data_IF_784634869260
#
_entry.id   IF_784634869260
#
_cell.length_a   1.000
_cell.length_b   1.000
_cell.length_c   1.000
_cell.angle_alpha   90.00
_cell.angle_beta   90.00
_cell.angle_gamma   90.00
#
_symmetry.space_group_name_H-M   'P 1'
#
loop_
_entity.id
_entity.type
_entity.pdbx_description
1 polymer ?
#
# COMPACT_ATOMS: atom_id res chain seq x y z
N UNK A 1 -27.71 -13.37 -9.31
CA UNK A 1 -27.61 -11.78 -9.14
C UNK A 1 -26.13 -11.32 -8.73
N UNK A 2 -25.61 -10.40 -9.95
CA UNK A 2 -24.07 -10.29 -9.27
C UNK A 2 -24.40 -9.09 -8.55
N UNK A 3 -23.18 -9.54 -7.43
CA UNK A 3 -23.25 -8.82 -6.36
C UNK A 3 -22.73 -7.53 -6.10
N UNK A 4 -23.36 -6.30 -5.89
CA UNK A 4 -22.85 -5.32 -5.75
C UNK A 4 -21.25 -4.83 -5.59
N UNK A 5 -20.29 -4.42 -6.34
CA UNK A 5 -19.33 -4.39 -5.97
C UNK A 5 -19.26 -3.16 -5.06
N UNK A 6 -18.52 -3.00 -4.35
CA UNK A 6 -17.87 -2.19 -2.96
C UNK A 6 -16.82 -1.74 -3.10
N UNK A 7 -16.47 0.13 -2.78
CA UNK A 7 -15.23 0.29 -3.11
C UNK A 7 -14.42 0.61 -1.38
N UNK A 8 -13.59 -0.11 -1.17
CA UNK A 8 -12.53 -0.23 0.00
C UNK A 8 -11.07 0.37 -0.02
N UNK A 9 -11.11 1.29 1.13
CA UNK A 9 -9.73 2.02 1.34
C UNK A 9 -9.16 1.09 1.82
N UNK A 10 -8.10 0.47 0.98
CA UNK A 10 -6.92 -1.02 2.02
C UNK A 10 -5.58 0.38 2.06
N UNK A 11 -5.72 0.20 3.67
CA UNK A 11 -4.38 1.04 4.25
C UNK A 11 -3.43 0.41 4.44
N UNK A 12 -2.19 0.18 4.03
CA UNK A 12 -0.46 -0.46 4.57
C UNK A 12 0.52 0.13 5.16
N UNK A 13 1.38 -0.16 6.15
CA UNK A 13 2.66 0.38 6.54
C UNK A 13 3.94 -0.27 5.76
N UNK A 14 4.61 0.41 5.61
CA UNK A 14 5.95 0.16 5.20
C UNK A 14 7.09 1.26 5.66
N UNK A 15 8.20 0.33 5.40
CA UNK A 15 9.25 1.46 5.35
C UNK A 15 9.89 1.71 3.89
N UNK A 16 9.67 3.10 3.77
CA UNK A 16 10.82 3.35 2.44
C UNK A 16 11.94 2.84 2.76
N UNK A 17 13.03 2.66 1.48
CA UNK A 17 14.41 2.89 1.73
C UNK A 17 15.32 3.19 2.49
N UNK A 18 14.86 4.90 2.41
CA UNK A 18 16.04 5.64 3.35
C UNK A 18 15.14 5.32 4.84
N UNK A 19 14.21 4.82 5.29
CA UNK A 19 13.74 4.88 6.46
C UNK A 19 14.42 3.25 6.47
N UNK A 20 14.26 2.17 6.15
CA UNK A 20 15.02 0.84 6.17
C UNK A 20 16.34 1.10 6.81
N UNK A 21 16.89 1.75 6.09
CA UNK A 21 18.23 2.12 6.27
C UNK A 21 18.61 2.63 7.83
N UNK A 22 17.73 3.86 8.18
CA UNK A 22 17.63 4.96 9.08
C UNK A 22 17.16 4.04 10.42
N UNK A 23 16.33 2.77 9.99
CA UNK A 23 16.32 2.12 11.10
C UNK A 23 16.93 0.92 11.55
N UNK A 24 18.15 0.59 10.99
CA UNK A 24 18.58 -0.55 10.98
C UNK A 24 20.00 0.62 11.73
N UNK A 25 20.02 1.21 11.25
CA UNK A 25 21.76 1.40 12.09
C UNK A 25 20.99 2.64 13.12
N UNK A 26 19.94 2.89 13.58
CA UNK A 26 20.02 3.85 14.79
C UNK A 26 18.13 3.10 15.68
N UNK A 27 18.12 1.64 15.28
CA UNK A 27 16.80 0.78 15.70
C UNK A 27 15.83 1.89 16.20
N UNK A 28 15.54 2.45 15.38
CA UNK A 28 14.10 3.08 15.24
C UNK A 28 13.25 2.78 14.35
N UNK A 29 12.17 2.48 14.32
CA UNK A 29 10.90 1.91 14.12
C UNK A 29 9.64 2.61 13.46
N UNK A 30 10.50 3.70 12.35
CA UNK A 30 9.73 5.02 11.75
C UNK A 30 9.14 4.22 10.55
N UNK A 31 7.95 4.77 10.22
CA UNK A 31 7.37 3.89 9.31
C UNK A 31 6.63 4.81 7.82
N UNK A 32 6.45 4.73 7.20
CA UNK A 32 5.16 5.05 6.07
C UNK A 32 3.93 4.47 6.00
N UNK A 33 3.01 5.08 5.80
CA UNK A 33 1.99 4.61 5.32
C UNK A 33 1.31 4.83 3.71
N UNK A 34 0.61 3.92 3.04
CA UNK A 34 0.10 4.49 2.04
C UNK A 34 -0.96 3.24 1.43
N UNK A 35 -1.69 3.96 0.30
CA UNK A 35 -3.35 3.17 0.29
C UNK A 35 -3.81 2.98 -1.31
N UNK A 36 -4.81 2.27 -1.08
CA UNK A 36 -5.19 1.99 -2.54
C UNK A 36 -6.81 1.69 -2.59
N UNK A 37 -7.64 2.08 -3.44
CA UNK A 37 -8.74 2.07 -3.36
C UNK A 37 -9.00 0.30 -4.16
N UNK A 38 -9.79 0.02 -3.96
CA UNK A 38 -9.95 -1.19 -4.62
C UNK A 38 -11.54 -1.75 -3.73
N UNK A 39 -12.03 -2.16 -5.44
CA UNK A 39 -13.71 -2.26 -6.17
C UNK A 39 -13.61 -4.25 -5.52
N UNK A 40 -14.19 -4.36 -4.77
CA UNK A 40 -14.35 -5.83 -4.25
C UNK A 40 -15.63 -6.34 -3.90
N UNK A 41 -16.08 -7.67 -3.72
CA UNK A 41 -17.26 -8.05 -3.19
C UNK A 41 -17.73 -7.44 -1.59
N UNK A 42 -16.35 -7.56 -0.81
CA UNK A 42 -16.50 -7.49 0.16
C UNK A 42 -14.82 -6.94 0.68
N UNK A 43 -15.13 -6.68 2.37
CA UNK A 43 -13.80 -6.57 2.53
C UNK A 43 -12.70 -7.33 3.31
N UNK A 44 -12.75 -8.44 3.18
CA UNK A 44 -11.81 -9.71 3.11
C UNK A 44 -11.40 -9.68 2.07
N UNK A 45 -12.14 -9.53 0.53
CA UNK A 45 -11.43 -9.69 -0.42
C UNK A 45 -10.51 -8.27 -1.04
N UNK A 46 -10.71 -7.50 -0.50
CA UNK A 46 -10.67 -6.38 -1.09
C UNK A 46 -8.61 -6.47 0.05
N UNK A 47 -8.96 -6.94 1.35
CA UNK A 47 -7.97 -6.89 2.41
C UNK A 47 -6.77 -7.95 2.28
N UNK A 48 -7.34 -9.29 1.22
CA UNK A 48 -6.45 -10.56 0.59
C UNK A 48 -6.01 -9.97 -0.60
N UNK A 49 -6.47 -8.68 -1.52
CA UNK A 49 -5.55 -8.16 -3.02
C UNK A 49 -4.56 -6.91 -2.02
N UNK A 50 -5.37 -6.30 -1.23
CA UNK A 50 -4.54 -5.10 -0.92
C UNK A 50 -2.78 -5.72 -0.41
N UNK A 51 -3.20 -6.86 0.55
CA UNK A 51 -2.02 -7.38 0.85
C UNK A 51 -0.96 -8.07 -0.31
N UNK A 52 -1.72 -8.32 -1.60
CA UNK A 52 -0.62 -8.91 -2.56
C UNK A 52 -0.22 -7.61 -3.21
N UNK A 53 -0.99 -6.34 -3.49
CA UNK A 53 -0.48 -5.03 -4.17
C UNK A 53 0.75 -4.72 -2.78
N UNK A 54 0.36 -4.50 -1.59
CA UNK A 54 1.39 -3.71 -0.59
C UNK A 54 2.98 -5.02 -1.30
N UNK A 55 2.71 -6.16 -0.93
CA UNK A 55 3.78 -7.09 -1.36
C UNK A 55 4.51 -6.35 -2.49
N UNK A 56 3.83 -6.27 -4.04
CA UNK A 56 4.67 -6.01 -5.06
C UNK A 56 4.62 -4.39 -5.06
N UNK A 57 4.72 -3.51 -4.25
CA UNK A 57 4.81 -1.95 -4.03
C UNK A 57 6.46 -1.82 -3.36
N UNK A 58 6.33 -2.75 -1.94
CA UNK A 58 7.58 -2.95 -1.48
C UNK A 58 8.52 -3.32 -2.20
N UNK A 59 8.46 -4.79 -2.13
CA UNK A 59 9.17 -5.15 -3.41
C UNK A 59 9.98 -4.31 -4.85
N UNK A 60 9.03 -3.76 -5.37
CA UNK A 60 9.51 -2.94 -6.50
C UNK A 60 10.02 -1.83 -5.91
N UNK A 61 9.63 -1.35 -5.06
CA UNK A 61 10.85 0.08 -4.51
C UNK A 61 11.75 -0.15 -4.01
N UNK A 62 12.45 -1.43 -3.40
CA UNK A 62 13.54 -1.37 -3.11
C UNK A 62 14.18 -1.90 -4.48
N UNK A 63 13.47 -2.73 -5.24
CA UNK A 63 14.10 -2.68 -6.25
C UNK A 63 14.69 -1.75 -7.61
N UNK A 64 13.85 -0.93 -7.37
CA UNK A 64 13.71 0.80 -7.87
C UNK A 64 14.94 1.88 -7.28
N UNK A 65 15.47 1.07 -5.77
CA UNK A 65 16.37 2.08 -5.21
C UNK A 65 17.25 1.46 -5.43
N UNK A 66 17.53 0.24 -5.88
CA UNK A 66 19.14 -0.52 -6.28
C UNK A 66 19.50 -1.31 -4.40
N UNK A 67 18.59 -1.56 -3.88
CA UNK A 67 18.35 -2.37 -2.62
C UNK A 67 17.99 -3.70 -2.84
N UNK A 68 18.54 -4.60 -2.19
CA UNK A 68 17.97 -6.00 -1.97
C UNK A 68 16.18 -6.08 -2.01
N UNK A 69 15.64 -6.51 -2.72
CA UNK A 69 14.16 -6.44 -2.32
C UNK A 69 14.10 -7.13 -0.98
N UNK A 70 12.64 -6.57 -0.33
CA UNK A 70 11.95 -6.66 0.48
C UNK A 70 10.89 -7.64 0.34
N UNK A 71 10.18 -8.34 1.30
CA UNK A 71 9.16 -8.84 1.05
C UNK A 71 7.99 -8.46 2.50
N UNK A 72 7.32 -7.40 1.56
CA UNK A 72 6.17 -7.00 3.04
C UNK A 72 5.48 -7.88 3.46
N UNK A 73 5.10 -9.40 3.19
CA UNK A 73 4.38 -9.98 4.06
C UNK A 73 5.12 -10.76 4.91
N UNK A 74 6.66 -10.77 4.97
CA UNK A 74 7.75 -11.34 5.70
C UNK A 74 7.58 -10.25 6.81
N UNK A 75 7.98 -9.05 6.52
CA UNK A 75 7.66 -8.28 7.68
C UNK A 75 6.81 -7.66 8.40
N UNK A 76 5.78 -8.20 8.16
CA UNK A 76 4.34 -7.95 8.69
C UNK A 76 3.84 -6.93 9.65
N UNK A 77 4.28 -5.62 8.20
CA UNK A 77 4.08 -4.71 8.93
C UNK A 77 2.19 -4.59 8.61
N UNK A 78 1.56 -3.30 9.85
CA UNK A 78 -0.20 -3.17 9.66
C UNK A 78 -0.58 -3.06 8.35
N UNK A 79 -1.45 -3.09 8.53
CA UNK A 79 -2.40 -3.32 7.60
C UNK A 79 -4.55 -3.45 7.83
N UNK A 80 -5.16 -2.44 7.21
CA UNK A 80 -6.57 -2.35 7.35
C UNK A 80 -7.42 -1.79 6.67
N UNK A 81 -8.60 -2.47 5.82
CA UNK A 81 -9.40 -1.37 5.27
C UNK A 81 -9.95 -0.31 6.16
N UNK A 82 -10.05 0.66 6.05
CA UNK A 82 -10.28 1.90 6.71
C UNK A 82 -11.83 2.19 6.30
N UNK A 83 -12.38 2.54 7.52
CA UNK A 83 -13.93 2.76 7.79
C UNK A 83 -13.65 4.38 8.36
N UNK A 84 -13.09 5.46 8.89
CA UNK A 84 -13.00 6.55 9.20
C UNK A 84 -13.58 7.23 7.79
N UNK A 85 -14.54 7.77 8.18
CA UNK A 85 -15.22 8.73 7.26
C UNK A 85 -14.40 9.88 7.07
N UNK A 86 -13.74 10.45 8.28
CA UNK A 86 -12.73 11.77 7.38
C UNK A 86 -11.95 11.56 6.70
N UNK A 87 -11.02 10.14 6.96
CA UNK A 87 -10.16 9.87 6.26
C UNK A 87 -10.42 9.34 4.96
N UNK A 88 -11.69 9.02 4.42
CA UNK A 88 -12.15 8.22 3.49
C UNK A 88 -12.42 9.32 2.30
N UNK A 89 -12.92 10.51 2.92
CA UNK A 89 -13.32 11.93 2.25
C UNK A 89 -12.13 12.73 2.12
N UNK A 90 -10.82 12.80 2.86
CA UNK A 90 -9.35 12.89 2.12
C UNK A 90 -8.74 12.40 1.02
N UNK A 91 -9.10 10.98 1.15
CA UNK A 91 -8.37 10.07 -0.10
C UNK A 91 -9.54 10.43 -0.83
N UNK A 92 -10.70 10.23 -1.02
CA UNK A 92 -11.84 10.65 -2.55
C UNK A 92 -11.08 12.15 -3.07
N UNK A 93 -10.37 12.92 -2.38
CA UNK A 93 -9.79 14.34 -2.94
C UNK A 93 -8.34 14.09 -3.39
N UNK A 94 -7.56 12.95 -3.07
CA UNK A 94 -6.09 12.30 -3.51
C UNK A 94 -6.36 12.15 -4.90
N UNK A 95 -5.77 12.78 -5.92
CA UNK A 95 -5.83 12.28 -7.31
C UNK A 95 -4.63 11.46 -7.92
N UNK A 96 -3.62 11.38 -6.92
CA UNK A 96 -2.81 10.46 -6.76
C UNK A 96 -3.07 8.85 -6.23
N UNK A 97 -4.30 8.86 -5.74
CA UNK A 97 -4.72 7.32 -5.15
C UNK A 97 -5.16 6.79 -5.95
N UNK A 98 -4.63 5.67 -6.60
CA UNK A 98 -4.80 4.70 -7.16
C UNK A 98 -6.16 3.88 -6.82
N UNK A 99 -6.87 3.31 -7.96
CA UNK A 99 -8.46 3.22 -8.23
C UNK A 99 -8.95 1.99 -8.58
N UNK A 100 -8.12 0.23 -8.02
CA UNK A 100 -8.33 -0.40 -9.29
C UNK A 100 -9.30 -1.55 -8.57
N UNK A 101 -10.13 -2.98 -9.37
CA UNK A 101 -10.54 -3.94 -8.65
C UNK A 101 -9.81 -4.96 -8.42
N UNK A 102 -10.48 -5.92 -7.72
CA UNK A 102 -9.76 -7.51 -7.34
C UNK A 102 -9.07 -7.75 -8.69
N UNK A 103 -7.62 -8.24 -8.15
CA UNK A 103 -7.30 -9.14 -8.98
C UNK A 103 -6.76 -7.89 -9.85
N UNK A 104 -6.91 -6.43 -9.76
CA UNK A 104 -5.78 -5.99 -11.01
C UNK A 104 -5.12 -4.73 -10.39
N UNK A 105 -3.46 -5.00 -10.31
CA UNK A 105 -2.63 -4.22 -9.91
C UNK A 105 -2.94 -2.70 -10.35
N UNK A 106 -2.33 -1.97 -9.47
CA UNK A 106 -2.26 -0.78 -10.04
C UNK A 106 -1.40 0.01 -10.65
N UNK A 107 -1.48 1.55 -11.26
CA UNK A 107 0.19 1.41 -11.80
C UNK A 107 0.75 2.04 -10.82
N UNK A 108 1.82 1.74 -9.97
CA UNK A 108 2.84 1.42 -9.42
C UNK A 108 3.51 3.01 -9.40
N UNK A 109 3.72 3.30 -10.91
CA UNK A 109 5.10 4.16 -11.35
C UNK A 109 5.02 5.37 -10.36
N UNK A 110 4.30 6.32 -10.48
CA UNK A 110 4.02 7.52 -9.26
C UNK A 110 4.21 7.24 -8.11
N UNK A 111 4.21 6.50 -7.32
CA UNK A 111 4.25 5.99 -5.91
C UNK A 111 5.57 5.49 -5.76
N UNK A 112 6.43 4.68 -6.50
CA UNK A 112 7.76 4.12 -6.44
C UNK A 112 8.41 5.25 -6.54
N UNK A 113 8.18 6.25 -7.83
CA UNK A 113 9.10 7.64 -7.91
C UNK A 113 8.94 8.44 -6.80
N UNK A 114 7.83 8.48 -5.97
CA UNK A 114 7.20 9.24 -4.51
C UNK A 114 7.93 8.97 -3.19
N UNK A 115 8.65 7.71 -3.19
CA UNK A 115 9.12 6.89 -1.95
C UNK A 115 9.92 6.24 -2.27
N UNK A 116 10.66 6.73 -3.38
CA UNK A 116 12.11 5.47 -3.87
C UNK A 116 12.98 6.90 -3.33
N UNK A 117 12.80 7.99 -2.98
CA UNK A 117 13.61 9.33 -3.09
C UNK A 117 13.93 9.71 -1.30
N UNK A 118 12.71 9.06 -0.30
CA UNK A 118 12.59 9.18 0.89
C UNK A 118 13.39 8.08 1.79
#
# INVERSE_FOLDING_TARGET
MASAETTFLFMFGFESPGEHVRNERNGWDDESTWAVWISAANSDAALAWGRQIAEEFVRQLFVRAGVTPRSWMTDEFAHWINDDESELQRARLEDSMPVVADGQMPDLSWALDYWSDR
#
